data_IF_390793961444
#
_entry.id   IF_390793961444
#
_cell.length_a   1.000
_cell.length_b   1.000
_cell.length_c   1.000
_cell.angle_alpha   90.00
_cell.angle_beta   90.00
_cell.angle_gamma   90.00
#
_symmetry.space_group_name_H-M   'P 1'
#
loop_
_entity.id
_entity.type
_entity.pdbx_description
1 polymer ?
#
# COMPACT_ATOMS: atom_id res chain seq x y z
N UNK A 1 -5.55 -13.00 35.71
CA UNK A 1 -4.59 -13.36 35.19
C UNK A 1 -4.43 -12.19 33.93
N UNK A 2 -3.48 -10.93 34.53
CA UNK A 2 -2.73 -9.82 33.21
C UNK A 2 -2.11 -10.86 32.29
N UNK A 3 -2.23 -10.66 31.17
CA UNK A 3 -1.65 -10.89 30.76
C UNK A 3 -0.56 -9.89 29.99
N UNK A 4 0.68 -10.67 30.66
CA UNK A 4 1.92 -9.23 30.62
C UNK A 4 2.66 -9.61 28.86
N UNK A 5 2.25 -9.38 28.00
CA UNK A 5 2.54 -9.95 26.85
C UNK A 5 3.59 -8.19 26.34
N UNK A 6 4.91 -8.72 26.14
CA UNK A 6 5.60 -7.42 25.73
C UNK A 6 4.76 -6.74 24.37
N UNK A 7 5.53 -5.36 24.49
CA UNK A 7 5.03 -4.35 23.13
C UNK A 7 5.58 -5.21 21.96
N UNK A 8 6.39 -5.93 21.68
CA UNK A 8 6.46 -6.79 20.66
C UNK A 8 6.12 -7.66 20.13
N UNK A 9 5.17 -8.69 21.11
CA UNK A 9 4.58 -9.82 20.81
C UNK A 9 3.10 -9.43 20.52
N UNK A 10 2.86 -8.15 20.88
CA UNK A 10 1.29 -7.30 20.70
C UNK A 10 1.51 -6.44 19.48
N UNK A 11 2.04 -6.22 19.08
CA UNK A 11 2.53 -5.61 17.55
C UNK A 11 2.74 -6.62 16.60
N UNK A 12 3.16 -7.66 17.01
CA UNK A 12 3.67 -8.85 15.56
C UNK A 12 2.11 -9.01 16.04
N UNK A 13 1.04 -9.70 16.95
CA UNK A 13 -0.23 -10.03 16.55
C UNK A 13 -0.78 -9.21 15.86
N UNK A 14 -0.71 -7.89 15.72
CA UNK A 14 -1.75 -6.73 15.10
C UNK A 14 -1.34 -6.66 13.82
N UNK A 15 -0.49 -6.61 13.81
CA UNK A 15 0.90 -6.15 12.19
C UNK A 15 0.52 -7.42 11.46
N UNK A 16 0.81 -8.68 11.90
CA UNK A 16 0.26 -10.05 10.87
C UNK A 16 -1.40 -9.87 10.60
N UNK A 17 -2.08 -9.90 11.50
CA UNK A 17 -3.49 -9.89 11.24
C UNK A 17 -3.72 -8.67 10.12
N UNK A 18 -3.23 -7.28 10.79
CA UNK A 18 -3.66 -6.40 9.57
C UNK A 18 -3.10 -6.60 8.34
N UNK A 19 -1.37 -7.50 8.56
CA UNK A 19 -0.90 -7.37 7.06
C UNK A 19 -1.51 -8.36 6.15
N UNK A 20 -2.14 -9.48 6.60
CA UNK A 20 -2.89 -10.42 5.97
C UNK A 20 -3.75 -10.34 5.26
N UNK A 21 -4.75 -9.74 6.23
CA UNK A 21 -5.98 -9.26 5.78
C UNK A 21 -6.19 -8.63 4.41
N UNK A 22 -4.85 -7.09 4.78
CA UNK A 22 -4.48 -5.76 3.97
C UNK A 22 -4.10 -6.52 2.69
N UNK A 23 -3.29 -7.60 2.31
CA UNK A 23 -2.83 -7.93 1.55
C UNK A 23 -3.47 -8.95 0.10
N UNK A 24 -4.45 -9.52 1.36
CA UNK A 24 -5.30 -10.89 0.54
C UNK A 24 -5.99 -9.93 -0.42
N UNK A 25 -6.49 -8.81 0.45
CA UNK A 25 -7.88 -8.06 -0.39
C UNK A 25 -7.25 -7.48 -2.01
N UNK A 26 -6.37 -6.97 -1.43
CA UNK A 26 -5.17 -6.43 -2.48
C UNK A 26 -5.03 -7.01 -3.67
N UNK A 27 -4.60 -8.13 -3.38
CA UNK A 27 -4.32 -9.09 -4.44
C UNK A 27 -5.62 -9.98 -5.16
N UNK A 28 -6.87 -9.99 -4.20
CA UNK A 28 -7.68 -10.46 -5.02
C UNK A 28 -8.80 -9.68 -5.65
N UNK A 29 -8.67 -7.96 -5.36
CA UNK A 29 -9.11 -6.66 -6.29
C UNK A 29 -8.33 -7.16 -6.96
N UNK A 30 -6.88 -7.38 -7.44
CA UNK A 30 -5.89 -7.29 -8.78
C UNK A 30 -6.46 -8.06 -9.11
N UNK A 31 -6.48 -9.50 -9.16
CA UNK A 31 -7.71 -10.87 -9.30
C UNK A 31 -8.42 -10.45 -10.47
N UNK A 32 -9.41 -10.10 -9.50
CA UNK A 32 -10.87 -9.61 -10.24
C UNK A 32 -10.44 -8.85 -11.47
N UNK A 33 -10.02 -7.54 -10.94
CA UNK A 33 -9.94 -6.21 -11.89
C UNK A 33 -8.74 -7.32 -13.26
N UNK A 34 -7.99 -7.97 -12.91
CA UNK A 34 -7.13 -8.41 -13.93
C UNK A 34 -7.82 -9.65 -14.57
N UNK A 35 -9.08 -10.08 -14.18
CA UNK A 35 -9.60 -11.31 -14.93
C UNK A 35 -11.05 -10.83 -15.89
N UNK A 36 -11.89 -10.07 -14.92
CA UNK A 36 -13.13 -9.57 -15.54
C UNK A 36 -13.05 -7.99 -15.99
N UNK A 37 -11.95 -7.21 -16.20
CA UNK A 37 -11.83 -6.25 -17.23
C UNK A 37 -11.62 -7.14 -18.58
N UNK A 38 -12.34 -7.15 -19.47
CA UNK A 38 -11.88 -6.96 -20.55
C UNK A 38 -12.22 -5.49 -21.42
N UNK A 39 -11.34 -4.29 -19.75
CA UNK A 39 -11.81 -3.12 -20.68
C UNK A 39 -10.32 -2.49 -21.31
N UNK A 40 -10.63 -1.74 -21.99
CA UNK A 40 -9.19 -1.18 -23.34
C UNK A 40 -8.00 -1.15 -23.01
N UNK A 41 -7.38 -0.89 -22.24
CA UNK A 41 -6.42 -0.31 -21.51
C UNK A 41 -4.97 -1.31 -21.77
N UNK A 42 -5.34 -2.27 -22.27
CA UNK A 42 -4.00 -3.01 -22.44
C UNK A 42 -3.84 -3.96 -24.05
N UNK A 43 -4.60 -3.13 -25.09
CA UNK A 43 -5.03 -4.11 -26.52
C UNK A 43 -5.29 -5.19 -26.18
N UNK A 44 -5.21 -5.99 -27.20
CA UNK A 44 -5.66 -7.04 -27.41
C UNK A 44 -5.24 -8.37 -26.33
N UNK A 45 -4.39 -7.88 -25.61
CA UNK A 45 -3.68 -9.08 -24.31
C UNK A 45 -4.74 -9.49 -23.48
N UNK A 46 -4.77 -11.14 -23.64
CA UNK A 46 -5.08 -11.93 -22.86
C UNK A 46 -4.23 -12.19 -21.96
N UNK A 47 -4.68 -12.03 -20.36
CA UNK A 47 -3.92 -12.95 -19.54
C UNK A 47 -3.84 -14.17 -19.27
N UNK A 48 -2.86 -15.11 -19.17
CA UNK A 48 -2.35 -16.42 -18.81
C UNK A 48 -3.02 -16.71 -17.83
N UNK A 49 -4.21 -17.32 -17.39
CA UNK A 49 -5.09 -17.47 -16.27
C UNK A 49 -4.01 -18.68 -15.48
N UNK A 50 -3.40 -19.66 -15.94
CA UNK A 50 -3.29 -20.60 -15.28
C UNK A 50 -1.92 -19.66 -15.05
N UNK A 51 -1.49 -18.70 -15.56
CA UNK A 51 -0.24 -18.35 -14.74
C UNK A 51 -0.33 -17.34 -13.79
N UNK A 52 -1.28 -16.77 -14.07
CA UNK A 52 -1.73 -15.95 -12.86
C UNK A 52 -2.68 -16.79 -11.61
N UNK A 53 -3.00 -18.02 -11.94
CA UNK A 53 -3.39 -18.97 -10.48
C UNK A 53 -2.81 -19.04 -9.64
N UNK A 54 -1.37 -20.09 -10.51
CA UNK A 54 -0.11 -20.05 -10.17
C UNK A 54 0.33 -19.58 -9.09
N UNK A 55 0.28 -18.05 -9.97
CA UNK A 55 1.43 -17.11 -8.91
C UNK A 55 0.58 -16.39 -7.61
N UNK A 56 -0.50 -16.41 -7.97
CA UNK A 56 -1.71 -16.20 -6.58
C UNK A 56 -1.66 -17.04 -5.48
N UNK A 57 -1.81 -18.20 -5.70
CA UNK A 57 -1.51 -19.25 -5.11
C UNK A 57 0.23 -19.37 -4.28
N UNK A 58 0.87 -19.36 -5.09
CA UNK A 58 2.32 -19.09 -4.65
C UNK A 58 2.30 -17.65 -3.40
N UNK A 59 1.62 -17.01 -3.72
CA UNK A 59 1.81 -15.61 -3.10
C UNK A 59 0.85 -16.03 -1.88
N UNK A 60 -0.58 -16.31 -1.73
CA UNK A 60 -1.22 -16.86 -0.62
C UNK A 60 -0.33 -17.99 0.38
N UNK A 61 0.01 -18.63 -0.44
CA UNK A 61 0.78 -19.96 0.69
C UNK A 61 2.06 -19.19 1.41
N UNK A 62 2.34 -18.12 0.78
CA UNK A 62 3.65 -17.13 1.79
C UNK A 62 3.01 -16.59 2.84
N UNK A 63 1.91 -16.11 2.59
CA UNK A 63 1.32 -15.20 3.50
C UNK A 63 0.71 -16.06 4.24
N UNK A 64 0.34 -17.15 3.84
CA UNK A 64 -0.09 -18.03 5.57
C UNK A 64 1.30 -18.93 6.19
N UNK A 65 2.01 -18.29 6.19
CA UNK A 65 3.57 -18.91 6.60
C UNK A 65 3.93 -17.71 7.60
N UNK A 66 3.54 -16.60 7.51
CA UNK A 66 3.49 -15.29 8.15
C UNK A 66 3.24 -15.19 9.96
N UNK A 67 3.92 -15.60 11.00
CA UNK A 67 3.61 -15.44 12.19
C UNK A 67 4.52 -14.46 13.16
N UNK A 68 5.18 -13.72 12.33
CA UNK A 68 5.44 -12.37 13.29
C UNK A 68 5.60 -11.16 12.33
N UNK A 69 6.24 -10.01 12.61
CA UNK A 69 6.58 -8.80 12.03
C UNK A 69 8.40 -8.99 11.28
N UNK A 70 8.58 -10.06 11.53
CA UNK A 70 10.24 -9.83 10.77
C UNK A 70 9.67 -10.82 9.45
N UNK A 71 8.42 -11.49 9.53
CA UNK A 71 8.51 -12.65 8.28
C UNK A 71 7.57 -11.31 7.46
N UNK A 72 6.57 -10.48 7.96
CA UNK A 72 6.04 -9.48 6.65
C UNK A 72 7.31 -8.90 6.38
N UNK A 73 8.35 -8.32 6.64
CA UNK A 73 9.73 -8.15 6.33
C UNK A 73 10.44 -8.51 5.00
N UNK A 74 10.42 -10.15 5.14
CA UNK A 74 10.91 -11.01 4.50
C UNK A 74 9.86 -11.16 3.30
N UNK A 75 9.02 -11.25 3.51
CA UNK A 75 7.37 -11.14 2.77
C UNK A 75 8.01 -10.11 1.46
N UNK A 76 7.96 -8.87 2.10
CA UNK A 76 8.27 -7.25 1.53
C UNK A 76 9.36 -7.83 0.72
N UNK A 77 10.19 -8.04 1.21
CA UNK A 77 11.54 -8.15 0.40
C UNK A 77 11.79 -9.72 -0.50
N UNK A 78 11.29 -10.31 -0.44
CA UNK A 78 11.22 -11.52 -1.67
C UNK A 78 10.76 -10.64 -2.89
N UNK A 79 8.98 -10.27 -2.22
CA UNK A 79 8.41 -9.52 -3.49
C UNK A 79 8.55 -8.72 -3.82
N UNK A 80 9.24 -7.71 -3.18
CA UNK A 80 9.58 -6.23 -3.72
C UNK A 80 10.74 -6.49 -4.76
N UNK A 81 10.67 -5.98 -5.80
CA UNK A 81 11.79 -5.39 -6.86
C UNK A 81 12.81 -4.40 -6.23
N UNK A 82 14.37 -5.21 -6.45
CA UNK A 82 15.58 -4.30 -5.85
C UNK A 82 15.46 -2.53 -6.19
N UNK A 83 14.94 -2.07 -6.16
CA UNK A 83 14.93 -0.98 -6.74
C UNK A 83 15.30 0.34 -6.29
N UNK A 84 16.61 0.98 -5.76
CA UNK A 84 17.75 1.44 -4.95
C UNK A 84 16.92 2.55 -4.84
N UNK A 85 15.70 3.41 -5.37
CA UNK A 85 15.38 4.27 -5.21
C UNK A 85 13.78 4.59 -4.28
N UNK A 86 13.38 5.04 -3.25
CA UNK A 86 11.78 4.62 -2.50
C UNK A 86 11.02 5.61 -3.23
N UNK A 87 10.68 6.03 -4.57
CA UNK A 87 10.07 6.96 -5.15
C UNK A 87 9.88 6.92 -6.53
N UNK A 88 10.99 6.42 -6.94
CA UNK A 88 11.17 6.34 -8.71
C UNK A 88 10.11 5.48 -9.52
N UNK A 89 8.83 6.08 -9.77
CA UNK A 89 8.03 5.20 -10.90
C UNK A 89 8.94 5.58 -11.94
N UNK A 90 9.82 5.83 -12.70
CA UNK A 90 11.15 5.79 -13.32
C UNK A 90 11.72 4.74 -13.72
N UNK A 91 12.21 4.76 -12.41
CA UNK A 91 12.93 3.31 -12.19
C UNK A 91 12.52 1.79 -12.39
N UNK A 92 11.39 1.97 -12.01
CA UNK A 92 10.43 0.81 -12.16
C UNK A 92 10.06 0.43 -13.85
N UNK A 93 9.31 1.77 -14.47
CA UNK A 93 9.36 1.23 -15.87
C UNK A 93 10.66 0.86 -16.66
N UNK A 94 11.63 1.72 -16.21
CA UNK A 94 12.85 0.78 -16.82
C UNK A 94 13.23 -0.11 -16.73
N UNK A 95 12.98 -0.77 -15.46
CA UNK A 95 13.46 -2.25 -15.55
C UNK A 95 12.40 -3.04 -15.54
N UNK A 96 11.76 -2.70 -15.98
CA UNK A 96 10.20 -3.75 -15.95
C UNK A 96 10.40 -3.82 -17.26
N UNK A 97 10.71 -2.98 -18.29
CA UNK A 97 10.98 -2.93 -19.73
C UNK A 97 12.20 -3.49 -20.24
N UNK A 98 12.87 -3.24 -19.43
CA UNK A 98 15.27 -3.99 -19.82
C UNK A 98 14.16 -5.48 -19.22
N UNK A 99 13.74 -6.11 -18.37
CA UNK A 99 13.22 -7.41 -17.88
C UNK A 99 12.11 -7.97 -19.04
N UNK A 100 11.40 -7.13 -19.71
CA UNK A 100 10.59 -7.34 -20.21
C UNK A 100 10.54 -7.94 -21.82
N UNK A 101 11.70 -6.86 -22.11
CA UNK A 101 12.10 -6.56 -23.51
C UNK A 101 13.82 -8.22 -23.45
N UNK A 102 14.58 -8.32 -22.61
CA UNK A 102 15.13 -9.58 -22.06
C UNK A 102 14.33 -10.95 -22.58
N UNK A 103 13.46 -10.82 -21.21
CA UNK A 103 12.15 -11.49 -21.53
C UNK A 103 11.37 -12.12 -22.98
N UNK A 104 11.27 -11.34 -23.53
CA UNK A 104 10.90 -11.64 -24.93
C UNK A 104 12.13 -12.07 -25.86
N UNK A 105 12.93 -11.85 -25.95
CA UNK A 105 14.40 -12.01 -26.78
C UNK A 105 14.32 -13.35 -26.56
N UNK A 106 14.75 -13.62 -25.42
CA UNK A 106 14.50 -14.98 -24.54
C UNK A 106 13.69 -16.07 -24.88
N UNK A 107 12.38 -15.90 -24.83
CA UNK A 107 11.24 -16.80 -25.01
C UNK A 107 10.27 -16.67 -25.96
N UNK A 108 10.50 -16.20 -26.97
CA UNK A 108 9.44 -15.86 -28.28
C UNK A 108 8.69 -16.47 -28.15
N UNK A 109 7.97 -18.13 -28.12
CA UNK A 109 7.03 -19.08 -28.23
C UNK A 109 6.39 -18.99 -26.91
N UNK A 110 6.68 -18.42 -26.01
CA UNK A 110 5.54 -18.26 -24.68
C UNK A 110 5.66 -16.72 -23.86
N UNK A 111 5.77 -15.52 -24.72
CA UNK A 111 5.74 -14.46 -24.61
C UNK A 111 4.53 -13.97 -23.69
N UNK A 112 3.24 -14.66 -23.88
CA UNK A 112 2.31 -14.39 -23.21
C UNK A 112 2.45 -14.50 -21.58
N UNK A 113 2.75 -15.68 -21.78
CA UNK A 113 2.88 -16.42 -20.06
C UNK A 113 3.75 -15.46 -19.62
N UNK A 114 4.85 -14.74 -19.88
CA UNK A 114 5.87 -14.10 -19.51
C UNK A 114 5.27 -12.67 -19.38
N UNK A 115 4.93 -12.18 -20.04
CA UNK A 115 4.44 -10.88 -19.82
C UNK A 115 3.23 -11.51 -18.72
N UNK A 116 2.40 -11.90 -18.29
CA UNK A 116 1.28 -12.21 -17.44
C UNK A 116 2.53 -12.45 -15.86
N UNK A 117 3.80 -13.11 -16.01
CA UNK A 117 4.23 -13.32 -14.78
C UNK A 117 4.80 -11.90 -14.29
N UNK A 118 4.76 -11.05 -15.73
CA UNK A 118 5.94 -9.72 -15.61
C UNK A 118 4.71 -8.67 -14.75
N UNK A 119 3.71 -8.66 -15.35
CA UNK A 119 2.58 -7.76 -14.76
C UNK A 119 2.37 -8.52 -13.51
N UNK A 120 2.36 -9.57 -13.17
CA UNK A 120 1.91 -9.77 -11.68
C UNK A 120 3.18 -9.65 -10.47
N UNK A 121 4.77 -10.03 -11.14
CA UNK A 121 5.44 -9.38 -10.00
C UNK A 121 5.10 -7.87 -9.87
N UNK A 122 5.14 -7.08 -11.03
CA UNK A 122 5.32 -5.66 -11.14
C UNK A 122 3.60 -5.29 -9.74
N UNK A 123 2.45 -5.53 -10.01
CA UNK A 123 1.27 -5.21 -9.21
C UNK A 123 1.89 -5.76 -8.28
N UNK A 124 2.51 -7.07 -7.67
CA UNK A 124 2.59 -7.36 -6.04
C UNK A 124 3.96 -7.01 -5.37
N UNK A 125 4.80 -6.49 -6.35
CA UNK A 125 5.87 -5.23 -6.01
C UNK A 125 5.29 -4.29 -5.33
N UNK A 126 4.15 -3.55 -6.20
CA UNK A 126 3.69 -2.04 -5.67
C UNK A 126 2.95 -2.31 -4.07
N UNK A 127 1.99 -3.41 -4.30
CA UNK A 127 1.44 -3.53 -3.34
C UNK A 127 2.40 -3.51 -2.22
N UNK A 128 3.36 -4.66 -2.02
CA UNK A 128 3.97 -4.43 -0.70
C UNK A 128 5.10 -3.32 -0.60
N UNK A 129 5.40 -2.36 -1.64
CA UNK A 129 6.08 -1.23 -1.76
C UNK A 129 5.20 -0.62 -0.63
N UNK A 130 3.56 -0.33 -0.46
CA UNK A 130 2.92 0.61 0.30
C UNK A 130 2.45 -0.35 1.05
N UNK A 131 2.48 -1.11 1.27
CA UNK A 131 2.08 -2.09 2.31
C UNK A 131 3.77 -1.89 3.55
N UNK A 132 4.89 -1.64 3.02
CA UNK A 132 6.47 -1.32 3.75
C UNK A 132 5.66 0.17 3.99
N UNK A 133 5.76 1.29 3.34
CA UNK A 133 5.39 2.49 3.52
C UNK A 133 4.31 2.81 5.14
N UNK A 134 3.32 2.05 4.62
CA UNK A 134 2.32 1.73 6.27
C UNK A 134 3.21 0.95 7.37
N UNK A 135 3.58 -0.13 7.53
CA UNK A 135 4.23 -0.64 8.41
C UNK A 135 5.60 0.35 9.18
N UNK A 136 5.93 1.01 8.67
CA UNK A 136 7.08 2.09 9.09
C UNK A 136 6.62 2.74 10.87
N UNK A 137 5.13 2.72 11.07
CA UNK A 137 4.65 2.64 12.11
C UNK A 137 5.10 2.13 13.26
N UNK A 138 5.36 0.74 13.00
CA UNK A 138 5.56 -0.70 13.96
C UNK A 138 6.98 -0.45 14.04
N UNK A 139 7.65 -0.07 13.05
CA UNK A 139 8.85 0.36 13.83
C UNK A 139 9.55 1.43 14.49
N UNK A 140 8.69 2.52 14.33
CA UNK A 140 8.52 4.02 15.30
C UNK A 140 7.99 3.74 16.41
N UNK A 141 7.20 2.67 16.76
CA UNK A 141 6.63 2.36 18.12
C UNK A 141 7.62 1.43 18.66
N UNK A 142 7.91 0.32 17.92
CA UNK A 142 9.19 0.26 18.96
C UNK A 142 10.27 0.48 19.55
N UNK A 143 10.84 1.26 18.32
CA UNK A 143 12.11 2.15 18.45
C UNK A 143 11.36 3.48 19.68
N UNK A 144 10.62 3.74 19.75
CA UNK A 144 10.17 4.62 20.92
C UNK A 144 9.78 4.26 22.60
N UNK A 145 8.78 3.02 22.44
CA UNK A 145 8.42 2.65 23.54
C UNK A 145 9.24 1.50 23.96
N UNK A 146 9.77 0.67 23.19
CA UNK A 146 11.02 -0.34 23.34
C UNK A 146 9.81 -1.75 23.09
N UNK A 147 10.77 -2.83 22.70
CA UNK A 147 10.54 -3.97 22.38
C UNK A 147 10.07 -4.78 23.26
N UNK A 148 10.82 -4.91 24.81
CA UNK A 148 10.46 -5.63 25.83
C UNK A 148 9.67 -4.66 26.68
N UNK A 149 9.33 -4.06 26.58
CA UNK A 149 8.32 -2.99 27.60
C UNK A 149 7.16 -3.82 27.71
N UNK A 150 6.59 -3.76 29.19
CA UNK A 150 5.31 -4.55 29.26
C UNK A 150 4.11 -3.22 28.86
N UNK A 151 2.93 -3.99 28.17
CA UNK A 151 1.77 -3.36 27.82
C UNK A 151 1.11 -2.01 28.73
N UNK A 152 1.15 -2.95 30.09
CA UNK A 152 0.92 -2.21 31.46
C UNK A 152 1.99 -0.53 31.84
N UNK A 153 2.85 -0.94 31.26
CA UNK A 153 3.82 0.52 31.62
C UNK A 153 4.09 1.25 30.44
N UNK A 154 3.19 1.00 29.11
CA UNK A 154 2.92 2.05 28.42
C UNK A 154 1.89 2.95 28.66
N UNK A 155 2.34 4.52 28.62
CA UNK A 155 0.92 5.21 28.66
C UNK A 155 0.49 5.53 27.85
N UNK A 156 -1.06 5.49 27.25
CA UNK A 156 -1.89 5.43 26.26
C UNK A 156 -1.63 6.87 25.55
N UNK A 157 -1.68 7.68 26.47
CA UNK A 157 -1.36 9.14 25.64
C UNK A 157 0.21 8.91 24.86
N UNK A 158 1.35 8.47 25.29
CA UNK A 158 2.25 8.26 24.30
C UNK A 158 2.16 7.36 23.25
N UNK A 159 1.46 6.66 22.99
CA UNK A 159 0.91 5.33 21.93
C UNK A 159 0.54 6.85 21.21
N UNK A 160 -0.83 7.04 21.74
CA UNK A 160 -2.09 8.11 21.00
C UNK A 160 -0.93 8.94 20.11
N UNK A 161 -0.17 9.55 20.52
CA UNK A 161 1.02 10.77 20.36
C UNK A 161 1.44 10.18 18.99
N UNK A 162 2.37 8.74 19.26
CA UNK A 162 3.26 8.44 18.62
C UNK A 162 2.71 8.25 17.17
N UNK A 163 1.36 7.51 17.35
CA UNK A 163 0.56 7.20 16.10
C UNK A 163 -0.29 8.08 15.26
N UNK A 164 -0.57 9.56 15.95
CA UNK A 164 -1.16 10.78 15.49
C UNK A 164 0.18 11.41 14.53
N UNK A 165 0.72 11.47 15.34
CA UNK A 165 2.56 12.28 14.59
C UNK A 165 3.12 11.07 13.55
N UNK A 166 2.87 10.12 13.41
CA UNK A 166 3.32 9.50 12.44
C UNK A 166 1.90 9.75 11.11
N UNK A 167 1.35 9.09 11.33
CA UNK A 167 0.06 10.04 10.19
C UNK A 167 -0.08 11.63 9.88
N UNK A 168 -0.10 12.31 10.70
CA UNK A 168 0.20 14.29 10.25
C UNK A 168 1.16 13.56 8.83
N UNK A 169 2.39 12.87 9.00
CA UNK A 169 3.35 12.99 7.80
C UNK A 169 2.82 12.83 6.33
N UNK A 170 1.89 11.83 6.76
CA UNK A 170 1.08 11.05 5.49
C UNK A 170 0.15 12.18 5.26
N UNK A 171 -0.81 12.81 5.91
CA UNK A 171 -1.70 13.31 5.57
C UNK A 171 -0.94 15.02 5.13
N UNK A 172 0.20 15.30 5.41
CA UNK A 172 0.74 16.08 5.14
C UNK A 172 0.91 16.10 3.51
N UNK A 173 1.55 15.13 3.29
CA UNK A 173 1.88 14.89 1.56
C UNK A 173 0.38 14.85 0.40
N UNK A 174 -0.85 14.28 1.00
CA UNK A 174 -2.41 14.35 0.72
C UNK A 174 -2.52 16.07 0.89
N UNK A 175 -2.06 16.74 1.33
CA UNK A 175 -3.13 18.26 1.71
C UNK A 175 -1.86 18.54 0.96
N UNK A 176 -0.66 18.73 0.85
CA UNK A 176 0.03 19.08 -0.56
C UNK A 176 -0.39 19.18 -1.98
N UNK A 177 -0.46 17.38 -1.97
CA UNK A 177 -1.04 17.25 -3.51
C UNK A 177 -2.25 17.76 -3.89
N UNK A 178 -3.27 17.69 -2.67
CA UNK A 178 -4.27 18.18 -2.62
C UNK A 178 -4.87 20.19 -3.01
N UNK A 179 -3.34 20.91 -1.91
CA UNK A 179 -3.40 21.96 -2.80
C UNK A 179 -2.90 22.14 -4.50
N UNK A 180 -1.97 21.52 -4.37
CA UNK A 180 -1.71 21.56 -6.12
C UNK A 180 -3.09 21.00 -7.24
N UNK A 181 -3.80 20.55 -6.37
CA UNK A 181 -4.73 19.95 -7.40
C UNK A 181 -6.28 20.22 -7.16
N UNK A 182 -6.56 21.34 -6.70
CA UNK A 182 -7.88 21.70 -6.18
C UNK A 182 -9.00 21.09 -6.70
N UNK A 183 -9.10 21.41 -7.97
CA UNK A 183 -10.26 20.37 -8.84
C UNK A 183 -10.57 19.17 -8.30
N UNK A 184 -9.62 18.54 -8.48
CA UNK A 184 -9.80 17.20 -7.97
C UNK A 184 -10.10 17.05 -6.25
N UNK A 185 -9.44 18.03 -5.11
CA UNK A 185 -9.78 17.75 -4.30
C UNK A 185 -10.98 18.33 -3.27
N UNK A 186 -11.88 18.61 -4.27
CA UNK A 186 -13.26 18.95 -4.30
C UNK A 186 -14.18 17.84 -4.08
N UNK A 187 -13.77 16.35 -4.59
CA UNK A 187 -14.39 15.12 -4.58
C UNK A 187 -14.29 14.62 -3.57
N UNK A 188 -13.21 15.20 -2.50
CA UNK A 188 -13.40 14.06 -1.18
C UNK A 188 -12.55 14.63 -0.06
N UNK A 189 -13.31 16.20 -0.34
CA UNK A 189 -13.12 17.44 1.25
C UNK A 189 -13.66 17.22 2.09
N UNK A 190 -15.11 16.29 2.18
CA UNK A 190 -15.42 15.92 3.67
C UNK A 190 -14.46 14.56 4.43
N UNK A 191 -14.62 14.03 3.16
CA UNK A 191 -13.61 12.41 3.87
C UNK A 191 -12.10 13.08 4.44
N UNK A 192 -11.64 13.67 3.68
CA UNK A 192 -10.56 14.39 3.93
C UNK A 192 -10.28 15.15 5.58
N UNK A 193 -11.74 15.87 5.84
CA UNK A 193 -11.84 16.62 7.35
C UNK A 193 -11.77 15.40 8.14
N UNK A 194 -12.97 14.32 7.97
CA UNK A 194 -12.47 13.10 8.83
C UNK A 194 -11.51 12.87 9.73
N UNK A 195 -10.63 12.30 8.12
CA UNK A 195 -9.47 11.43 8.14
C UNK A 195 -8.66 12.86 8.81
N UNK A 196 -8.77 14.04 9.37
CA UNK A 196 -7.64 14.86 9.75
C UNK A 196 -7.97 14.78 11.17
N UNK A 197 -9.31 14.95 11.37
CA UNK A 197 -10.01 15.69 12.87
C UNK A 197 -10.87 14.84 13.68
N UNK A 198 -11.42 13.60 13.13
CA UNK A 198 -12.34 13.30 13.44
C UNK A 198 -11.67 12.10 14.71
N UNK A 199 -11.83 12.02 16.00
CA UNK A 199 -11.39 11.47 17.15
C UNK A 199 -11.53 9.82 16.99
N UNK A 200 -12.28 9.14 16.09
CA UNK A 200 -12.81 7.78 15.86
C UNK A 200 -11.85 7.41 14.95
N UNK A 201 -11.28 6.64 14.95
CA UNK A 201 -10.02 6.08 13.78
C UNK A 201 -10.83 4.83 12.76
N UNK A 202 -11.95 4.85 13.26
CA UNK A 202 -13.08 3.81 12.65
C UNK A 202 -13.76 4.22 11.33
N UNK A 203 -14.01 5.57 11.94
CA UNK A 203 -14.65 6.90 10.92
C UNK A 203 -13.64 7.52 9.88
N UNK A 204 -12.05 7.60 10.58
CA UNK A 204 -10.87 7.65 9.59
C UNK A 204 -11.08 6.98 8.98
N UNK A 205 -10.75 5.74 9.14
CA UNK A 205 -10.60 4.26 8.06
C UNK A 205 -11.47 4.34 6.87
N UNK A 206 -12.97 4.37 7.41
CA UNK A 206 -13.95 4.27 6.32
C UNK A 206 -13.88 5.41 5.35
N UNK A 207 -13.58 6.72 6.04
CA UNK A 207 -13.31 8.11 4.68
C UNK A 207 -11.93 7.97 3.97
N UNK A 208 -10.81 7.07 4.68
CA UNK A 208 -10.01 6.74 4.15
C UNK A 208 -10.24 5.84 2.63
N UNK A 209 -11.07 5.39 2.89
CA UNK A 209 -11.27 4.00 1.86
C UNK A 209 -12.32 4.67 0.89
N UNK A 210 -13.12 5.60 0.90
CA UNK A 210 -13.48 6.62 0.17
C UNK A 210 -12.43 7.73 -0.75
N UNK A 211 -11.50 7.89 0.50
CA UNK A 211 -10.53 8.83 -0.57
C UNK A 211 -9.54 7.51 -1.64
N UNK A 212 -9.29 7.01 -0.81
CA UNK A 212 -8.43 5.50 -2.07
C UNK A 212 -9.16 4.91 -3.07
N UNK A 213 -10.75 4.77 -3.00
CA UNK A 213 -11.26 4.58 -4.13
C UNK A 213 -11.35 5.78 -5.49
N UNK A 214 -11.71 7.00 -4.47
CA UNK A 214 -11.22 7.96 -5.80
C UNK A 214 -10.02 7.94 -6.24
N UNK A 215 -9.14 7.76 -5.82
CA UNK A 215 -7.61 8.29 -6.62
C UNK A 215 -7.74 6.76 -6.69
N UNK A 216 -8.56 5.26 -7.18
CA UNK A 216 -8.53 4.00 -7.83
C UNK A 216 -8.89 4.75 -9.45
N UNK A 217 -9.86 5.58 -9.24
CA UNK A 217 -11.19 5.64 -10.65
C UNK A 217 -10.41 7.03 -11.60
N UNK A 218 -9.58 8.33 -10.74
CA UNK A 218 -9.05 9.44 -11.15
C UNK A 218 -8.65 9.24 -12.80
N UNK A 219 -7.63 8.24 -13.03
CA UNK A 219 -6.71 7.96 -13.91
C UNK A 219 -7.50 7.99 -15.39
N UNK A 220 -8.89 6.85 -15.15
CA UNK A 220 -9.47 6.24 -16.14
C UNK A 220 -10.33 7.20 -16.33
N UNK A 221 -10.32 8.33 -15.56
CA UNK A 221 -11.82 9.39 -16.49
C UNK A 221 -11.31 10.83 -16.44
N UNK A 222 -9.69 10.79 -16.53
CA UNK A 222 -9.03 12.30 -16.44
C UNK A 222 -7.78 12.28 -17.27
N UNK A 223 -7.24 11.38 -18.12
CA UNK A 223 -6.20 11.21 -18.63
C UNK A 223 -6.78 10.88 -20.30
N UNK A 224 -6.80 11.31 -21.23
CA UNK A 224 -6.84 11.17 -22.26
C UNK A 224 -6.54 9.90 -22.86
N UNK A 225 -6.48 9.21 -23.61
CA UNK A 225 -6.01 7.97 -24.69
C UNK A 225 -4.42 8.96 -25.55
N UNK A 226 -4.58 9.93 -26.11
CA UNK A 226 -3.73 10.36 -26.70
C UNK A 226 -2.24 10.63 -25.19
N UNK A 227 -2.58 11.13 -24.21
CA UNK A 227 -1.83 11.39 -22.73
C UNK A 227 -1.20 10.22 -22.34
N UNK A 228 -1.51 9.10 -22.49
CA UNK A 228 -0.69 7.92 -22.66
C UNK A 228 0.20 7.65 -23.26
N UNK A 229 -0.23 7.61 -25.36
CA UNK A 229 0.68 7.31 -26.25
C UNK A 229 1.86 8.18 -26.06
N UNK A 230 2.10 9.72 -25.73
CA UNK A 230 3.00 10.19 -25.28
C UNK A 230 4.38 10.41 -24.26
N UNK A 231 3.52 8.88 -23.49
CA UNK A 231 4.80 8.87 -22.38
C UNK A 231 6.25 7.89 -22.76
N UNK A 232 6.84 8.88 -23.20
CA UNK A 232 8.34 8.16 -23.81
C UNK A 232 9.12 8.13 -22.39
N UNK A 233 9.76 6.75 -22.27
CA UNK A 233 10.99 6.58 -21.28
C UNK A 233 11.99 7.81 -21.11
N UNK A 234 12.15 8.38 -22.68
CA UNK A 234 13.50 9.16 -22.53
C UNK A 234 13.10 10.51 -22.34
N UNK A 235 12.11 10.80 -21.97
CA UNK A 235 11.38 11.84 -21.90
C UNK A 235 10.29 12.56 -20.32
N UNK A 236 10.60 11.64 -19.81
CA UNK A 236 9.50 11.89 -18.33
C UNK A 236 9.64 13.19 -18.29
N UNK A 237 8.12 13.57 -18.10
CA UNK A 237 7.91 14.69 -17.85
C UNK A 237 7.04 14.57 -16.27
N UNK A 238 7.79 15.27 -15.31
CA UNK A 238 7.26 15.16 -13.91
C UNK A 238 6.03 15.94 -14.05
N UNK A 239 5.85 16.80 -14.59
CA UNK A 239 4.28 17.42 -14.63
C UNK A 239 3.35 16.79 -15.16
N UNK A 240 3.86 15.47 -15.85
CA UNK A 240 2.42 14.93 -16.78
C UNK A 240 1.82 14.44 -15.72
N UNK A 241 0.12 14.55 -16.06
CA UNK A 241 -1.06 14.45 -14.78
C UNK A 241 -1.06 12.65 -14.45
N UNK A 242 -0.70 12.12 -15.71
CA UNK A 242 -0.17 10.52 -15.28
C UNK A 242 0.96 10.58 -14.10
N UNK A 243 1.77 11.29 -14.05
CA UNK A 243 2.42 10.72 -12.57
C UNK A 243 2.19 11.87 -11.67
N UNK A 244 1.61 12.91 -11.69
CA UNK A 244 0.27 13.41 -10.66
C UNK A 244 -0.06 12.73 -9.65
N UNK A 245 -0.81 12.23 -10.86
CA UNK A 245 -2.01 11.20 -10.25
C UNK A 245 -1.63 10.02 -9.82
N UNK A 246 -0.61 9.23 -10.28
CA UNK A 246 0.34 8.08 -9.74
C UNK A 246 0.37 9.07 -8.33
N UNK A 247 1.37 9.99 -7.99
CA UNK A 247 1.76 9.89 -6.79
C UNK A 247 0.15 10.40 -5.90
N UNK A 248 -0.67 10.51 -6.25
CA UNK A 248 -1.41 10.64 -5.43
C UNK A 248 -2.31 9.43 -5.36
N UNK A 249 -2.29 8.22 -6.02
CA UNK A 249 -2.70 7.03 -5.64
C UNK A 249 -1.92 6.25 -4.13
N UNK A 250 -0.73 6.31 -5.23
CA UNK A 250 0.38 6.01 -3.78
C UNK A 250 0.16 6.30 -2.20
N UNK A 251 -0.03 8.17 -2.36
CA UNK A 251 -0.13 8.77 -1.05
C UNK A 251 -1.64 8.49 -0.33
N UNK A 252 -2.70 7.81 -1.28
CA UNK A 252 -3.88 7.55 -0.56
C UNK A 252 -3.55 5.91 -0.14
N UNK A 253 -2.90 5.47 -0.62
CA UNK A 253 -2.74 3.82 -0.68
C UNK A 253 -2.25 3.71 0.98
N UNK A 254 -1.04 4.37 0.87
CA UNK A 254 -0.10 4.80 1.83
C UNK A 254 -1.02 5.15 2.97
N UNK A 255 -2.17 6.12 3.00
CA UNK A 255 -2.87 6.75 4.22
C UNK A 255 -3.52 5.61 4.66
N UNK A 256 -4.79 4.93 4.22
CA UNK A 256 -5.59 4.16 3.65
C UNK A 256 -4.95 2.81 4.68
N UNK A 257 -3.65 2.46 4.39
CA UNK A 257 -2.72 1.36 5.09
C UNK A 257 -2.74 1.84 6.69
N UNK A 258 -2.00 2.89 6.85
CA UNK A 258 -1.81 3.32 8.17
C UNK A 258 -3.14 3.39 8.96
N UNK A 259 -4.16 4.08 8.53
CA UNK A 259 -5.26 4.83 9.30
C UNK A 259 -5.78 3.28 9.95
N UNK A 260 -5.61 1.89 8.98
CA UNK A 260 -6.39 1.12 9.08
C UNK A 260 -5.71 0.12 9.99
N UNK A 261 -4.50 0.16 10.45
CA UNK A 261 -3.18 -0.64 11.08
C UNK A 261 -3.31 0.49 12.46
N UNK A 262 -3.54 1.50 12.32
CA UNK A 262 -3.80 2.29 13.98
C UNK A 262 -4.91 2.00 14.35
N UNK A 263 -5.88 1.69 13.39
CA UNK A 263 -7.29 1.76 13.68
C UNK A 263 -7.46 0.08 14.55
N UNK A 264 -6.43 -0.77 14.19
CA UNK A 264 -6.27 -2.25 14.82
C UNK A 264 -5.23 -2.33 16.30
N UNK A 265 -4.44 -1.41 16.44
CA UNK A 265 -4.03 -1.23 17.30
C UNK A 265 -4.61 -0.34 18.48
N UNK A 266 -5.97 0.64 17.83
CA UNK A 266 -6.25 1.15 19.02
C UNK A 266 -7.66 0.30 19.61
N UNK A 267 -8.08 -0.45 18.69
CA UNK A 267 -8.88 -1.35 19.15
C UNK A 267 -8.58 -2.28 20.19
N UNK A 268 -7.73 -2.71 20.29
CA UNK A 268 -6.85 -4.08 21.57
C UNK A 268 -6.09 -2.88 22.10
N UNK A 269 -6.58 -1.52 22.88
CA UNK A 269 -5.77 -0.82 23.53
C UNK A 269 -5.91 -1.01 24.89
N UNK A 270 -7.57 -1.60 25.11
CA UNK A 270 -7.78 -1.98 26.48
C UNK A 270 -6.28 -2.36 28.09
N UNK A 271 -5.52 -2.71 26.81
CA UNK A 271 -4.10 -3.57 27.90
C UNK A 271 -3.14 -2.18 27.85
N UNK A 272 -3.47 -1.12 27.60
CA UNK A 272 -2.40 -0.15 27.96
C UNK A 272 -2.77 0.60 29.30
N UNK A 273 -1.83 1.22 30.23
CA UNK A 273 -1.90 1.95 31.01
C UNK A 273 -2.81 3.15 30.71
N UNK A 274 -3.89 3.65 31.06
CA UNK A 274 -4.74 4.90 31.40
C UNK A 274 -4.01 5.61 32.01
N UNK A 275 -4.06 6.90 31.96
CA UNK A 275 -3.65 7.92 32.90
C UNK A 275 -4.66 7.71 33.86
N UNK A 276 -4.55 7.56 35.13
CA UNK A 276 -5.46 8.05 36.18
C UNK A 276 -5.90 9.41 36.16
N UNK A 277 -6.80 9.73 35.65
CA UNK A 277 -6.84 11.24 36.45
C UNK A 277 -8.40 11.01 37.11
#
# INVERSE_FOLDING_TARGET
MQNTNSFKTYLDDISVKWFKNFIVEKVENFRNGFIEDNEPGFGDFTPDLNVTSYILSKVKTDIETISKYSDIKDFIEKYSLNIKNNDDLKNIGSAAQSELLETIEKNPNNIQEKITELIMKMQINNITKNLNKSLKIIETLLNKLGEDTLLNEIEYEDLEYILQKNLEKTLKKLKEWSAENPKQSEFYKEEMDIVSNDPDFQKRKEASEIIEHYFGNIIGQEIQENEIEELSVENINENSKIIVFNKGIMISEELRGKIELINCIFKNSKEFKKSNV
#
